data_IF_537026382737
#
_entry.id   IF_537026382737
#
_cell.length_a   1.000
_cell.length_b   1.000
_cell.length_c   1.000
_cell.angle_alpha   90.00
_cell.angle_beta   90.00
_cell.angle_gamma   90.00
#
_symmetry.space_group_name_H-M   'P 1'
#
loop_
_entity.id
_entity.type
_entity.pdbx_description
1 polymer ?
#
# COMPACT_ATOMS: atom_id res chain seq x y z
N UNK A 1 10.26 60.22 -6.70
CA UNK A 1 9.77 61.04 -7.05
C UNK A 1 9.04 61.31 -8.47
N UNK A 2 7.82 61.39 -7.94
CA UNK A 2 6.36 61.51 -9.29
C UNK A 2 6.26 60.69 -9.99
N UNK A 3 5.15 60.07 -10.30
CA UNK A 3 3.66 60.55 -10.18
C UNK A 3 2.78 60.14 -11.21
N UNK A 4 1.62 60.21 -10.89
CA UNK A 4 0.24 60.05 -12.07
C UNK A 4 0.02 58.88 -12.81
N UNK A 5 -1.06 58.41 -13.60
CA UNK A 5 -2.62 58.98 -13.18
C UNK A 5 -3.11 58.01 -14.29
N UNK A 6 -4.54 57.52 -13.66
CA UNK A 6 -5.49 58.39 -13.20
C UNK A 6 -6.60 58.28 -14.43
N UNK A 7 -7.52 57.32 -14.66
CA UNK A 7 -9.15 58.19 -15.56
C UNK A 7 -9.53 58.29 -17.14
N UNK A 8 -10.46 57.88 -17.56
CA UNK A 8 -11.94 57.77 -16.87
C UNK A 8 -12.64 57.94 -18.59
N UNK A 9 -13.77 56.98 -18.70
CA UNK A 9 -14.99 57.48 -19.70
C UNK A 9 -15.80 56.70 -19.92
N UNK A 10 -17.19 56.69 -19.79
CA UNK A 10 -18.56 56.16 -19.26
C UNK A 10 -19.11 56.27 -20.56
N UNK A 11 -19.81 55.39 -20.91
CA UNK A 11 -20.86 55.43 -21.54
C UNK A 11 -22.44 54.50 -21.42
N UNK A 12 -23.61 54.96 -20.97
CA UNK A 12 -24.64 54.60 -20.31
C UNK A 12 -25.90 54.43 -21.69
N UNK A 13 -26.77 53.42 -21.21
CA UNK A 13 -28.20 53.82 -21.85
C UNK A 13 -28.63 53.05 -22.34
N UNK A 14 -29.80 52.29 -22.37
CA UNK A 14 -31.13 52.67 -21.24
C UNK A 14 -32.30 51.30 -21.95
N UNK A 15 -33.38 50.92 -21.25
CA UNK A 15 -34.60 50.92 -20.96
C UNK A 15 -35.26 49.69 -21.43
N UNK A 16 -36.19 49.73 -20.12
CA UNK A 16 -37.38 49.16 -19.87
C UNK A 16 -38.46 47.68 -20.23
N UNK A 17 -39.01 47.16 -19.75
CA UNK A 17 -40.07 47.69 -18.63
C UNK A 17 -41.10 46.07 -18.44
N UNK A 18 -41.62 46.24 -17.37
CA UNK A 18 -42.89 45.40 -17.36
C UNK A 18 -43.12 44.00 -16.20
N UNK A 19 -43.54 44.26 -15.33
CA UNK A 19 -45.09 43.60 -14.64
C UNK A 19 -45.29 41.86 -14.30
N UNK A 20 -45.03 41.57 -13.69
CA UNK A 20 -46.40 41.53 -12.80
C UNK A 20 -47.07 39.56 -12.41
N UNK A 21 -47.38 39.41 -10.91
CA UNK A 21 -48.38 38.38 -10.41
C UNK A 21 -47.85 36.93 -10.52
N UNK A 22 -48.65 36.37 -9.09
CA UNK A 22 -48.63 34.63 -8.56
C UNK A 22 -49.93 34.17 -8.73
N UNK A 23 -49.78 32.87 -8.82
CA UNK A 23 -50.84 31.74 -7.91
C UNK A 23 -50.89 30.42 -8.62
N UNK A 24 -50.43 29.87 -7.31
CA UNK A 24 -50.62 28.26 -7.04
C UNK A 24 -50.68 27.16 -7.77
N UNK A 25 -49.56 26.16 -7.39
CA UNK A 25 -49.65 24.44 -6.72
C UNK A 25 -50.20 23.46 -7.85
N UNK A 26 -49.83 22.19 -7.89
CA UNK A 26 -49.43 21.33 -6.74
C UNK A 26 -47.94 20.79 -6.40
N UNK A 27 -47.66 20.11 -5.25
CA UNK A 27 -46.49 19.49 -5.42
C UNK A 27 -46.83 17.35 -5.55
N UNK A 28 -45.82 17.80 -6.45
CA UNK A 28 -45.22 15.90 -6.94
C UNK A 28 -44.31 15.14 -6.23
N UNK A 29 -44.61 14.03 -5.25
CA UNK A 29 -44.05 13.22 -4.36
C UNK A 29 -42.56 12.67 -5.37
N UNK A 30 -41.34 13.15 -4.77
CA UNK A 30 -40.12 12.92 -5.15
C UNK A 30 -39.83 10.71 -4.44
N UNK A 31 -39.79 10.46 -5.93
CA UNK A 31 -39.07 9.15 -5.24
C UNK A 31 -38.02 8.90 -4.52
N UNK A 32 -38.40 8.29 -3.56
CA UNK A 32 -37.44 7.88 -2.90
C UNK A 32 -36.33 6.58 -3.15
N UNK A 33 -36.27 5.98 -3.78
CA UNK A 33 -36.02 4.82 -4.40
C UNK A 33 -34.97 5.40 -5.23
N UNK A 34 -34.64 6.32 -6.41
CA UNK A 34 -33.59 6.95 -7.21
C UNK A 34 -32.29 7.19 -6.25
N UNK A 35 -32.87 8.36 -4.82
CA UNK A 35 -31.54 9.32 -4.21
C UNK A 35 -31.27 7.43 -3.41
N UNK A 36 -31.28 6.61 -3.40
CA UNK A 36 -30.89 5.95 -2.23
C UNK A 36 -30.07 5.01 -3.03
N UNK A 37 -30.32 4.92 -4.99
CA UNK A 37 -29.29 4.37 -5.35
C UNK A 37 -28.11 5.10 -5.65
N UNK A 38 -27.96 6.65 -6.08
CA UNK A 38 -26.97 7.72 -6.25
C UNK A 38 -26.29 7.74 -5.12
N UNK A 39 -27.17 7.59 -3.75
CA UNK A 39 -26.21 7.56 -2.56
C UNK A 39 -25.14 6.22 -2.27
N UNK A 40 -25.65 5.27 -2.89
CA UNK A 40 -24.88 3.89 -2.89
C UNK A 40 -23.68 4.11 -3.94
N UNK A 41 -23.58 4.43 -4.91
CA UNK A 41 -22.79 4.43 -5.71
C UNK A 41 -21.57 5.95 -5.55
N UNK A 42 -22.22 6.79 -5.28
CA UNK A 42 -21.38 8.04 -4.46
C UNK A 42 -20.40 7.77 -3.42
N UNK A 43 -21.44 6.87 -2.37
CA UNK A 43 -20.63 6.03 -0.97
C UNK A 43 -19.91 5.35 -1.48
N UNK A 44 -20.03 4.00 -2.57
CA UNK A 44 -18.85 3.30 -3.09
C UNK A 44 -17.90 4.04 -3.75
N UNK A 45 -17.96 4.88 -4.81
CA UNK A 45 -16.68 5.95 -5.47
C UNK A 45 -16.18 6.44 -3.93
N UNK A 46 -16.31 7.30 -3.31
CA UNK A 46 -15.62 7.81 -1.80
C UNK A 46 -15.08 6.75 -0.72
N UNK A 47 -15.59 6.10 -0.82
CA UNK A 47 -14.55 4.68 -0.04
C UNK A 47 -13.55 4.30 -0.37
N UNK A 48 -13.96 3.67 -2.15
CA UNK A 48 -12.66 3.34 -2.71
C UNK A 48 -11.83 4.41 -2.63
N UNK A 49 -11.91 5.65 -3.42
CA UNK A 49 -11.21 6.82 -3.24
C UNK A 49 -10.21 6.97 -1.59
N UNK A 50 -10.91 6.70 -0.32
CA UNK A 50 -10.26 6.87 0.73
C UNK A 50 -9.73 5.92 1.01
N UNK A 51 -9.46 4.31 0.34
CA UNK A 51 -8.41 3.44 0.63
C UNK A 51 -7.44 3.41 -0.56
N UNK A 52 -7.70 3.81 -0.98
CA UNK A 52 -6.67 4.06 -2.16
C UNK A 52 -5.53 5.23 -1.76
N UNK A 53 -6.33 6.26 -1.36
CA UNK A 53 -5.39 7.60 -0.95
C UNK A 53 -4.58 7.36 0.77
N UNK A 54 -5.17 5.80 1.33
CA UNK A 54 -4.97 5.36 2.63
C UNK A 54 -3.83 4.10 2.51
N UNK A 55 -3.79 3.64 1.51
CA UNK A 55 -2.79 2.59 0.83
C UNK A 55 -1.56 2.97 0.19
N UNK A 56 -1.92 4.21 -0.29
CA UNK A 56 -0.45 5.20 -1.43
C UNK A 56 0.26 5.54 0.25
N UNK A 57 -0.46 5.88 0.98
CA UNK A 57 0.42 6.53 2.16
C UNK A 57 1.11 5.65 2.73
N UNK A 58 0.48 4.26 2.85
CA UNK A 58 0.98 3.49 3.86
C UNK A 58 2.29 3.38 2.79
N UNK A 59 2.54 3.10 1.96
CA UNK A 59 3.72 2.64 1.05
C UNK A 59 4.52 3.48 1.38
N UNK A 60 4.58 4.69 1.62
CA UNK A 60 5.50 5.95 1.31
C UNK A 60 6.11 5.61 2.39
N UNK A 61 5.22 5.42 3.78
CA UNK A 61 5.41 5.17 5.20
C UNK A 61 6.85 4.20 5.51
N UNK A 62 6.27 3.11 4.33
CA UNK A 62 7.05 1.63 4.56
C UNK A 62 8.22 1.69 4.03
N UNK A 63 8.59 2.44 2.93
CA UNK A 63 9.95 3.30 2.22
C UNK A 63 10.96 3.75 3.73
N UNK A 64 10.13 5.00 3.83
CA UNK A 64 11.20 5.27 5.23
C UNK A 64 11.35 4.53 6.50
N UNK A 65 10.26 3.39 6.53
CA UNK A 65 10.47 2.57 7.43
C UNK A 65 11.99 1.36 7.44
N UNK A 66 11.97 0.79 5.75
CA UNK A 66 12.67 0.04 5.27
C UNK A 66 14.39 0.67 5.40
N UNK A 67 14.17 2.09 4.97
CA UNK A 67 15.80 2.89 4.84
C UNK A 67 16.16 3.05 6.15
N UNK A 68 15.35 3.22 7.44
CA UNK A 68 15.96 3.75 8.71
C UNK A 68 16.17 2.51 9.31
N UNK A 69 16.05 1.31 8.74
CA UNK A 69 16.21 -0.28 9.04
C UNK A 69 17.75 -0.57 8.47
N UNK A 70 17.53 -0.07 7.34
CA UNK A 70 18.72 0.11 6.48
C UNK A 70 20.11 0.62 7.23
N UNK A 71 20.09 2.09 7.53
CA UNK A 71 20.81 2.65 8.18
C UNK A 71 21.04 2.44 9.59
N UNK A 72 20.17 1.76 10.12
CA UNK A 72 20.35 1.01 12.05
C UNK A 72 21.95 -0.24 11.66
N UNK A 73 21.56 -1.08 10.17
CA UNK A 73 22.24 -2.28 10.55
C UNK A 73 23.44 -1.89 9.46
N UNK A 74 23.86 -0.37 9.20
CA UNK A 74 24.60 0.16 8.40
C UNK A 74 25.62 0.94 9.61
N UNK A 75 25.34 0.86 11.27
CA UNK A 75 25.84 1.75 11.90
C UNK A 75 27.45 0.61 12.37
N UNK A 76 28.67 1.30 12.59
CA UNK A 76 29.68 0.91 12.23
C UNK A 76 30.09 -0.01 13.43
N UNK A 77 29.13 0.20 14.43
CA UNK A 77 29.62 -0.73 15.58
C UNK A 77 29.14 -2.26 15.61
N UNK A 78 28.37 -2.33 14.31
CA UNK A 78 27.41 -3.69 13.31
C UNK A 78 28.17 -4.32 13.15
N UNK A 79 29.00 -5.30 13.73
CA UNK A 79 29.95 -6.38 13.11
C UNK A 79 28.82 -7.26 12.49
N UNK A 80 27.69 -7.03 11.16
CA UNK A 80 26.89 -8.18 10.63
C UNK A 80 28.22 -8.86 9.58
N UNK A 81 28.44 -10.07 9.63
CA UNK A 81 28.90 -10.77 9.00
C UNK A 81 28.53 -10.71 7.82
N UNK A 82 28.95 -10.87 6.18
CA UNK A 82 28.36 -10.83 5.43
C UNK A 82 28.04 -12.44 4.68
N UNK A 83 26.79 -13.39 5.68
CA UNK A 83 26.86 -13.97 5.88
C UNK A 83 25.14 -14.29 5.55
N UNK A 84 24.99 -14.95 4.64
CA UNK A 84 23.30 -14.86 4.09
C UNK A 84 22.48 -15.52 5.22
N UNK A 85 21.39 -14.96 5.69
CA UNK A 85 20.47 -13.57 5.02
C UNK A 85 21.07 -12.62 5.41
N UNK A 86 21.47 -11.90 4.31
CA UNK A 86 22.24 -10.34 4.84
C UNK A 86 21.53 -9.35 4.15
N UNK A 87 20.80 -8.43 5.69
CA UNK A 87 19.60 -7.87 5.68
C UNK A 87 19.84 -6.49 4.54
N UNK A 88 21.22 -5.95 4.73
CA UNK A 88 21.70 -4.83 3.72
C UNK A 88 21.42 -4.97 2.27
N UNK A 89 21.34 -6.72 1.67
CA UNK A 89 21.18 -6.82 0.39
C UNK A 89 19.47 -6.99 0.03
N UNK A 90 18.75 -7.30 1.16
CA UNK A 90 17.56 -7.90 1.15
C UNK A 90 16.72 -6.81 0.99
N UNK A 91 16.79 -5.67 1.99
CA UNK A 91 15.91 -4.47 2.01
C UNK A 91 16.16 -3.69 0.27
N UNK A 92 17.45 -3.72 0.05
CA UNK A 92 16.95 -2.58 -1.26
C UNK A 92 16.56 -3.44 -2.05
N UNK A 93 17.08 -4.97 -2.30
CA UNK A 93 16.48 -5.75 -3.12
C UNK A 93 14.89 -5.92 -3.14
N UNK A 94 14.02 -5.65 -2.08
CA UNK A 94 13.07 -5.59 -1.90
C UNK A 94 12.19 -4.49 -2.60
N UNK A 95 13.10 -3.58 -2.20
CA UNK A 95 12.37 -1.46 -2.58
C UNK A 95 12.82 -1.84 -4.35
N UNK A 96 13.66 -2.65 -4.91
CA UNK A 96 13.77 -2.92 -6.36
C UNK A 96 12.65 -3.74 -7.07
N UNK A 97 12.48 -4.72 -6.49
CA UNK A 97 11.21 -5.38 -6.85
C UNK A 97 9.80 -5.06 -6.96
N UNK A 98 9.58 -4.59 -5.38
CA UNK A 98 8.62 -3.35 -5.32
C UNK A 98 8.35 -2.10 -6.36
N UNK A 99 9.49 -1.72 -6.86
CA UNK A 99 9.46 -0.41 -7.80
C UNK A 99 9.06 -1.13 -9.00
N UNK A 100 9.84 -2.27 -9.77
CA UNK A 100 9.36 -2.76 -10.15
C UNK A 100 7.84 -3.36 -10.83
N UNK A 101 7.27 -3.94 -9.95
CA UNK A 101 6.17 -4.50 -9.51
C UNK A 101 4.90 -2.52 -10.15
N UNK A 102 5.67 -1.99 -9.39
CA UNK A 102 4.66 -0.52 -9.55
C UNK A 102 4.87 -0.06 -11.05
N UNK A 103 5.81 0.11 -11.49
CA UNK A 103 6.05 0.39 -13.23
C UNK A 103 5.55 -0.64 -14.08
N UNK A 104 4.93 -1.72 -13.93
CA UNK A 104 3.91 -2.50 -14.72
C UNK A 104 2.58 -2.22 -14.63
N UNK A 105 2.51 -1.56 -12.92
CA UNK A 105 1.03 -0.94 -12.91
C UNK A 105 0.75 0.46 -12.92
N UNK A 106 1.50 1.07 -13.83
CA UNK A 106 1.19 2.65 -13.71
C UNK A 106 -0.30 3.12 -14.17
N UNK A 107 -0.10 2.27 -15.07
CA UNK A 107 -1.69 2.52 -16.06
C UNK A 107 -3.19 2.09 -15.63
N UNK A 108 -2.74 1.07 -14.61
CA UNK A 108 -3.54 0.52 -13.79
C UNK A 108 -3.37 -0.16 -12.31
N UNK A 109 -3.87 1.13 -11.64
CA UNK A 109 -2.94 1.32 -10.39
C UNK A 109 -4.39 0.59 -9.37
N UNK A 110 -5.48 0.40 -9.94
CA UNK A 110 -6.43 0.27 -9.43
C UNK A 110 -6.50 -1.42 -9.06
N UNK A 111 -6.16 -2.20 -10.43
CA UNK A 111 -5.76 -3.78 -10.37
C UNK A 111 -4.79 -4.28 -9.19
N UNK A 112 -3.65 -3.30 -8.99
CA UNK A 112 -2.61 -3.26 -7.73
C UNK A 112 -3.11 -3.16 -6.15
N UNK A 113 -3.64 -2.32 -6.52
CA UNK A 113 -4.50 -1.71 -4.91
C UNK A 113 -5.92 -3.00 -4.92
N UNK A 114 -6.20 -3.24 -5.25
CA UNK A 114 -7.00 -4.23 -5.32
C UNK A 114 -6.58 -5.51 -4.98
N UNK A 115 -5.49 -5.60 -5.00
CA UNK A 115 -4.56 -7.20 -5.05
C UNK A 115 -4.99 -7.53 -3.52
N UNK A 116 -5.11 -8.34 -2.84
CA UNK A 116 -5.25 -8.93 -1.73
C UNK A 116 -4.27 -9.32 -0.97
N UNK A 117 -3.28 -9.92 -1.81
CA UNK A 117 -1.71 -10.55 -1.51
C UNK A 117 -0.90 -8.91 -1.81
N UNK A 118 -0.93 -8.66 -2.45
CA UNK A 118 0.16 -7.22 -2.32
C UNK A 118 0.07 -6.21 -0.96
N UNK A 119 -1.46 -6.14 -0.78
CA UNK A 119 -2.07 -5.60 0.39
C UNK A 119 -1.41 -6.13 2.06
N UNK A 120 -1.60 -7.53 1.50
CA UNK A 120 -0.97 -8.19 3.18
C UNK A 120 0.33 -8.07 3.08
N UNK A 121 1.02 -8.46 1.72
CA UNK A 121 2.63 -8.01 1.84
C UNK A 121 2.61 -6.63 2.33
N UNK A 122 2.79 -5.54 1.82
CA UNK A 122 3.28 -4.42 2.27
C UNK A 122 3.05 -3.70 3.51
N UNK A 123 1.60 -4.16 4.66
CA UNK A 123 1.41 -4.40 5.39
C UNK A 123 2.04 -5.19 6.69
N UNK A 124 2.47 -6.46 6.03
CA UNK A 124 3.40 -7.16 7.28
C UNK A 124 4.88 -6.76 6.52
N UNK A 125 5.84 -5.96 5.50
CA UNK A 125 6.51 -5.93 5.64
C UNK A 125 6.57 -4.33 6.21
N UNK A 126 5.86 -3.85 6.56
CA UNK A 126 5.52 -1.88 7.06
C UNK A 126 5.82 -2.68 8.83
N UNK A 127 4.82 -3.74 9.13
CA UNK A 127 4.90 -4.56 10.86
C UNK A 127 6.36 -4.69 11.34
N UNK A 128 6.79 -5.98 10.09
CA UNK A 128 7.96 -6.54 10.14
C UNK A 128 9.15 -5.01 10.70
N UNK A 129 8.97 -4.22 9.40
CA UNK A 129 10.54 -2.93 9.71
C UNK A 129 10.40 -2.34 10.97
N UNK A 130 8.73 -2.14 11.83
CA UNK A 130 8.50 -1.45 12.75
C UNK A 130 9.10 -2.20 13.86
N UNK A 131 9.04 -3.68 13.67
CA UNK A 131 9.51 -4.59 14.74
C UNK A 131 11.27 -4.92 14.86
N UNK A 132 11.60 -4.55 13.14
CA UNK A 132 13.05 -4.27 13.83
C UNK A 132 13.77 -2.47 14.35
N UNK A 133 13.02 -1.85 13.91
CA UNK A 133 13.46 -0.68 14.79
C UNK A 133 13.00 -0.66 16.31
N UNK A 134 12.07 -0.99 16.46
CA UNK A 134 11.67 -1.32 17.70
C UNK A 134 12.93 -2.09 18.58
N UNK A 135 13.45 -3.22 18.21
CA UNK A 135 14.33 -4.27 18.50
C UNK A 135 15.09 -3.19 18.63
N UNK A 136 16.36 -2.13 17.69
CA UNK A 136 17.00 -1.92 17.95
C UNK A 136 17.02 -0.84 19.10
N UNK A 137 15.72 0.15 19.16
CA UNK A 137 15.58 1.10 20.38
C UNK A 137 15.33 0.09 21.77
N UNK A 138 15.21 -1.36 22.00
CA UNK A 138 15.21 -1.72 23.29
C UNK A 138 16.36 -2.42 23.23
N UNK A 139 17.53 -2.52 22.33
CA UNK A 139 18.76 -3.69 22.15
C UNK A 139 19.74 -2.75 22.69
N UNK A 140 19.43 -1.42 22.55
CA UNK A 140 21.06 -0.28 22.40
C UNK A 140 21.91 -0.72 22.10
N UNK A 141 23.05 -0.92 23.56
CA UNK A 141 24.56 -1.41 23.20
C UNK A 141 24.43 -2.71 23.26
N UNK A 142 23.64 -3.55 23.69
CA UNK A 142 23.11 -5.36 23.54
C UNK A 142 22.87 -5.37 22.05
N UNK A 143 22.88 -4.71 21.09
CA UNK A 143 22.81 -4.82 19.39
C UNK A 143 24.08 -5.74 19.02
N UNK A 144 24.87 -4.67 19.52
CA UNK A 144 26.35 -4.96 19.12
C UNK A 144 27.00 -6.14 19.55
N UNK A 145 26.76 -6.76 20.96
CA UNK A 145 26.98 -7.96 21.70
C UNK A 145 26.63 -9.28 20.37
N UNK A 146 27.36 -10.06 20.01
CA UNK A 146 26.96 -10.63 18.90
C UNK A 146 25.82 -12.29 19.52
N UNK A 147 26.38 -12.41 20.80
CA UNK A 147 25.88 -13.40 21.64
C UNK A 147 24.36 -13.12 22.13
N UNK A 148 24.14 -11.85 22.21
CA UNK A 148 22.61 -11.35 22.63
C UNK A 148 21.55 -11.94 22.09
N UNK A 149 20.44 -11.80 23.12
CA UNK A 149 19.42 -12.37 22.09
C UNK A 149 18.54 -11.31 21.38
N UNK A 150 18.97 -10.06 21.66
CA UNK A 150 18.57 -8.75 20.71
C UNK A 150 19.40 -9.22 19.19
N UNK A 151 20.42 -9.74 19.17
CA UNK A 151 21.26 -9.82 17.85
C UNK A 151 21.15 -11.16 17.31
N UNK A 152 20.39 -12.37 18.04
CA UNK A 152 19.69 -13.26 17.80
C UNK A 152 18.29 -13.22 17.03
N UNK A 153 17.58 -12.22 17.48
CA UNK A 153 15.90 -12.02 17.15
C UNK A 153 16.31 -11.16 15.84
N UNK A 154 17.40 -10.19 15.95
CA UNK A 154 17.38 -9.27 14.51
C UNK A 154 18.25 -10.38 13.06
N UNK A 155 19.27 -11.36 13.63
CA UNK A 155 18.94 -12.60 12.35
C UNK A 155 17.83 -13.50 11.95
N UNK A 156 17.46 -14.06 13.52
CA UNK A 156 15.84 -14.68 12.82
C UNK A 156 14.90 -13.56 11.96
N UNK A 157 15.07 -12.58 12.20
CA UNK A 157 14.26 -10.98 11.21
C UNK A 157 14.70 -10.86 10.17
N UNK A 158 15.90 -11.30 9.73
CA UNK A 158 16.68 -11.02 8.66
C UNK A 158 16.24 -12.16 7.29
N UNK A 159 16.02 -13.45 8.13
CA UNK A 159 15.57 -14.03 7.57
C UNK A 159 13.89 -14.62 7.59
N UNK A 160 13.20 -14.24 8.12
CA UNK A 160 11.98 -13.78 7.67
C UNK A 160 11.70 -12.46 6.74
N UNK A 161 12.69 -11.38 6.20
CA UNK A 161 12.55 -10.50 5.57
C UNK A 161 13.39 -11.01 4.22
N UNK A 162 14.67 -12.02 4.16
CA UNK A 162 14.47 -12.79 3.38
C UNK A 162 13.39 -14.06 2.44
N UNK A 163 12.59 -14.75 3.24
CA UNK A 163 11.39 -15.64 2.58
C UNK A 163 10.38 -14.46 2.14
N UNK A 164 10.24 -13.11 2.81
CA UNK A 164 9.50 -12.47 2.36
C UNK A 164 9.72 -12.23 0.60
N UNK A 165 10.81 -11.77 0.56
CA UNK A 165 11.25 -11.26 -0.56
C UNK A 165 11.20 -12.30 -1.52
N UNK A 166 11.44 -13.49 -0.97
CA UNK A 166 11.26 -14.80 -1.63
C UNK A 166 9.83 -15.22 -2.77
N UNK A 167 8.77 -14.93 -1.25
CA UNK A 167 7.53 -14.70 -1.82
C UNK A 167 6.90 -13.95 -2.65
N UNK A 168 7.01 -12.87 -2.75
CA UNK A 168 6.90 -11.34 -3.20
C UNK A 168 7.81 -11.78 -4.87
N UNK A 169 8.83 -12.38 -4.96
CA UNK A 169 9.28 -12.79 -5.91
C UNK A 169 8.51 -13.73 -6.57
N UNK A 170 8.11 -14.65 -6.50
CA UNK A 170 7.49 -16.02 -6.93
C UNK A 170 6.00 -15.34 -6.90
N UNK A 171 4.86 -14.60 -6.07
CA UNK A 171 3.96 -14.13 -6.54
C UNK A 171 4.30 -13.03 -7.80
N UNK A 172 5.20 -12.54 -8.11
CA UNK A 172 5.29 -11.22 -8.98
C UNK A 172 6.85 -11.55 -9.66
N UNK A 173 7.11 -12.55 -10.04
CA UNK A 173 7.85 -13.05 -11.01
C UNK A 173 8.70 -11.90 -12.34
N UNK A 174 8.29 -11.50 -12.89
CA UNK A 174 8.33 -10.25 -13.56
C UNK A 174 7.88 -8.63 -12.99
N UNK A 175 7.22 -8.62 -12.15
CA UNK A 175 6.65 -7.83 -11.72
C UNK A 175 5.08 -7.36 -11.90
N UNK A 176 4.08 -8.53 -12.49
CA UNK A 176 3.31 -8.64 -12.81
C UNK A 176 2.25 -10.03 -11.89
N UNK A 177 1.62 -10.10 -11.04
CA UNK A 177 0.84 -10.57 -10.71
C UNK A 177 0.57 -11.97 -11.05
N UNK A 178 1.28 -13.41 -10.69
CA UNK A 178 1.33 -14.30 -11.45
C UNK A 178 0.56 -15.92 -10.53
N UNK A 179 -0.14 -15.09 -8.98
CA UNK A 179 -0.58 -15.63 -8.04
C UNK A 179 -1.63 -17.40 -9.19
N UNK A 180 -2.46 -16.53 -9.84
CA UNK A 180 -3.21 -17.79 -10.55
C UNK A 180 -2.66 -18.96 -11.06
N UNK A 181 -1.25 -19.02 -11.49
CA UNK A 181 -0.20 -20.12 -11.66
C UNK A 181 0.32 -20.48 -11.03
N UNK A 182 -0.03 -20.58 -9.54
CA UNK A 182 0.92 -21.13 -8.21
C UNK A 182 0.42 -22.75 -8.65
N UNK A 183 1.36 -23.42 -9.22
CA UNK A 183 0.96 -25.02 -9.62
C UNK A 183 1.88 -25.77 -7.83
N UNK A 184 1.50 -26.22 -7.01
CA UNK A 184 2.05 -27.19 -5.76
C UNK A 184 2.67 -28.36 -6.55
N UNK A 185 4.18 -28.77 -6.44
CA UNK A 185 4.65 -29.29 -7.31
C UNK A 185 4.50 -30.58 -6.57
N UNK A 186 4.15 -30.72 -5.19
CA UNK A 186 4.00 -32.23 -4.90
C UNK A 186 2.42 -32.46 -5.30
N UNK A 187 2.39 -33.66 -5.87
CA UNK A 187 1.00 -34.47 -6.54
C UNK A 187 -0.15 -34.39 -5.19
N UNK A 188 0.37 -34.93 -4.11
CA UNK A 188 -0.38 -35.49 -2.87
C UNK A 188 -0.62 -34.68 -2.58
N UNK A 189 0.74 -33.45 -1.94
CA UNK A 189 -0.59 -32.21 -1.74
C UNK A 189 -1.34 -31.18 -2.34
N UNK A 190 -1.36 -31.40 -3.68
CA UNK A 190 -2.21 -30.54 -4.26
C UNK A 190 -3.72 -31.24 -4.42
N UNK A 191 -3.44 -32.76 -4.03
CA UNK A 191 -4.93 -33.27 -3.77
C UNK A 191 -5.23 -33.42 -3.23
N UNK A 192 -4.57 -33.20 -1.76
CA UNK A 192 -4.69 -32.58 0.06
C UNK A 192 -5.34 -31.60 -0.37
N UNK A 193 -5.11 -30.59 -0.79
CA UNK A 193 -5.58 -29.01 -1.01
C UNK A 193 -6.54 -28.99 -1.86
N UNK A 194 -7.18 -29.76 -2.76
CA UNK A 194 -8.32 -29.98 -3.62
C UNK A 194 -9.38 -30.76 -2.80
N UNK A 195 -9.43 -31.46 -1.99
CA UNK A 195 -9.86 -32.45 -1.43
C UNK A 195 -9.97 -31.82 -0.13
N UNK A 196 -9.67 -30.46 0.59
CA UNK A 196 -10.07 -29.53 1.83
C UNK A 196 -10.57 -28.24 1.83
N UNK A 197 -9.67 -27.68 0.60
CA UNK A 197 -10.22 -26.31 0.29
C UNK A 197 -10.80 -26.17 -1.33
N UNK A 198 -11.18 -26.92 -1.71
CA UNK A 198 -11.77 -26.89 -3.58
C UNK A 198 -10.78 -26.69 -4.16
N UNK A 199 -11.02 -25.82 -5.42
CA UNK A 199 -10.28 -24.80 -6.19
C UNK A 199 -10.19 -23.88 -6.06
N UNK A 200 -10.37 -23.31 -4.99
CA UNK A 200 -10.03 -22.49 -4.31
C UNK A 200 -8.57 -22.06 -3.79
N UNK A 201 -8.31 -21.04 -4.93
CA UNK A 201 -6.53 -21.14 -4.46
C UNK A 201 -5.66 -21.25 -3.40
N UNK A 202 -4.82 -22.08 -3.36
CA UNK A 202 -3.33 -22.10 -2.54
C UNK A 202 -3.31 -20.73 -1.81
N UNK A 203 -3.85 -19.98 -2.05
CA UNK A 203 -3.28 -18.53 -1.76
C UNK A 203 -4.10 -18.09 -0.54
N UNK A 204 -5.36 -18.69 -0.05
CA UNK A 204 -6.08 -18.23 0.96
C UNK A 204 -5.51 -18.95 1.96
N UNK A 205 -3.87 -19.55 2.35
CA UNK A 205 -3.72 -20.31 3.62
C UNK A 205 -2.21 -19.90 3.58
N UNK A 206 -1.93 -18.88 2.73
CA UNK A 206 -0.66 -18.50 3.16
C UNK A 206 -0.36 -17.46 4.32
N UNK A 207 -1.44 -17.29 4.86
CA UNK A 207 -1.43 -16.22 5.96
C UNK A 207 -0.92 -16.39 7.31
N UNK A 208 -0.39 -18.17 6.91
CA UNK A 208 -0.08 -18.48 8.44
C UNK A 208 1.50 -19.42 8.86
N UNK A 209 2.17 -19.70 7.45
CA UNK A 209 3.60 -20.19 7.69
C UNK A 209 4.56 -19.75 8.20
N UNK A 210 4.36 -18.07 7.87
CA UNK A 210 5.35 -17.08 8.01
C UNK A 210 4.61 -15.89 8.79
N UNK A 211 3.56 -15.37 9.35
CA UNK A 211 3.40 -14.41 9.86
C UNK A 211 3.77 -14.45 11.29
#
# INVERSE_FOLDING_TARGET
RRLCGTRHFKLQSSNSNVKQSCRNRPPQHKNLSTIFSKLHVAITDACTHQRNATEKRTLDKTWKLMDKVVKLCQHQKMNLKNSPPFILDILPDTYQRLKLIYSKYENNMVSLDSNEHFNIFINNLMRKCKQAIKLFKEGKEKMFDENSHYRRNLTKLSLVFSHMLSELKALFPDGVFAGDQFRITKSDAAEFWKTKFGNSNLEKLRPSILL
#
